data_IF_050457566927
#
_entry.id   IF_050457566927
#
_cell.length_a   1.000
_cell.length_b   1.000
_cell.length_c   1.000
_cell.angle_alpha   90.00
_cell.angle_beta   90.00
_cell.angle_gamma   90.00
#
_symmetry.space_group_name_H-M   'P 1'
#
loop_
_entity.id
_entity.type
_entity.pdbx_description
1 polymer ?
#
# COMPACT_ATOMS: atom_id res chain seq x y z
N UNK A 1 4.53 28.27 -14.44
CA UNK A 1 3.28 28.33 -14.10
C UNK A 1 3.30 27.70 -13.07
N UNK A 2 3.14 28.59 -11.36
CA UNK A 2 3.22 27.94 -10.14
C UNK A 2 1.71 27.69 -9.89
N UNK A 3 1.44 26.20 -9.56
CA UNK A 3 0.00 25.77 -9.03
C UNK A 3 0.02 26.24 -8.14
N UNK A 4 -1.41 27.20 -7.45
CA UNK A 4 -1.21 28.09 -6.25
C UNK A 4 -1.71 26.74 -5.71
N UNK A 5 -0.93 26.46 -4.70
CA UNK A 5 -1.12 25.12 -3.69
C UNK A 5 -1.94 25.44 -2.60
N UNK A 6 -2.89 26.80 -2.72
CA UNK A 6 -3.49 27.48 -1.68
C UNK A 6 -4.98 26.77 -1.53
N UNK A 7 -5.42 25.78 -2.80
CA UNK A 7 -7.20 25.14 -2.64
C UNK A 7 -6.94 23.68 -2.73
N UNK A 8 -5.90 23.44 -1.91
CA UNK A 8 -5.74 22.05 -1.70
C UNK A 8 -6.33 21.60 -0.18
N UNK A 9 -7.11 22.67 0.55
CA UNK A 9 -8.41 22.28 1.30
C UNK A 9 -9.40 20.69 0.93
N UNK A 10 -8.80 20.14 -0.12
CA UNK A 10 -9.86 19.37 0.02
C UNK A 10 -10.28 18.13 1.01
N UNK A 11 -11.45 18.66 1.66
CA UNK A 11 -12.19 17.83 2.55
C UNK A 11 -12.91 17.49 1.77
N UNK A 12 -12.54 16.40 0.98
CA UNK A 12 -13.57 14.75 0.56
C UNK A 12 -15.30 15.31 0.62
N UNK A 13 -16.00 15.77 -0.17
CA UNK A 13 -17.14 15.41 -0.18
C UNK A 13 -17.66 13.98 0.85
N UNK A 14 -18.53 12.95 1.54
CA UNK A 14 -18.22 11.72 1.46
C UNK A 14 -18.84 10.98 0.05
N UNK A 15 -17.54 10.51 -0.84
CA UNK A 15 -17.93 9.72 -1.74
C UNK A 15 -19.12 8.68 -1.90
N UNK A 16 -19.85 9.00 -2.83
CA UNK A 16 -21.07 7.79 -2.63
C UNK A 16 -20.80 6.58 -2.83
N UNK A 17 -21.57 5.54 -2.01
CA UNK A 17 -20.82 4.22 -2.09
C UNK A 17 -20.86 3.75 -3.43
N UNK A 18 -21.86 4.33 -4.67
CA UNK A 18 -22.32 4.06 -6.05
C UNK A 18 -20.54 3.95 -6.73
N UNK A 19 -19.77 5.70 -6.42
CA UNK A 19 -18.38 5.63 -6.90
C UNK A 19 -17.36 4.66 -6.52
N UNK A 20 -17.40 4.46 -4.89
CA UNK A 20 -16.74 3.16 -4.86
C UNK A 20 -16.82 2.15 -5.63
N UNK A 21 -17.92 1.74 -6.02
CA UNK A 21 -17.68 0.56 -6.35
C UNK A 21 -16.60 0.28 -7.85
N UNK A 22 -16.44 1.19 -8.97
CA UNK A 22 -15.31 0.52 -9.90
C UNK A 22 -13.92 0.48 -9.22
N UNK A 23 -13.54 1.00 -8.07
CA UNK A 23 -12.11 0.79 -7.34
C UNK A 23 -12.19 -0.81 -6.38
N UNK A 24 -13.28 -0.83 -5.93
CA UNK A 24 -13.55 -1.85 -5.17
C UNK A 24 -13.61 -2.99 -5.69
N UNK A 25 -14.14 -3.11 -7.27
CA UNK A 25 -14.59 -4.13 -8.27
C UNK A 25 -13.31 -4.83 -8.72
N UNK A 26 -12.13 -3.45 -8.75
CA UNK A 26 -11.01 -3.91 -9.36
C UNK A 26 -10.23 -4.90 -8.22
N UNK A 27 -10.33 -3.70 -7.28
CA UNK A 27 -9.69 -4.58 -5.84
C UNK A 27 -9.83 -5.98 -5.67
N UNK A 28 -10.89 -6.52 -5.79
CA UNK A 28 -11.39 -7.73 -5.49
C UNK A 28 -11.32 -8.86 -7.06
N UNK A 29 -11.85 -8.12 -8.18
CA UNK A 29 -11.70 -9.28 -9.38
C UNK A 29 -10.73 -9.21 -10.31
N UNK A 30 -9.75 -7.98 -10.18
CA UNK A 30 -8.57 -8.33 -10.75
C UNK A 30 -7.25 -8.10 -10.15
N UNK A 31 -6.93 -7.19 -9.08
CA UNK A 31 -6.54 -7.04 -7.79
C UNK A 31 -5.84 -8.83 -6.88
N UNK A 32 -7.02 -8.99 -6.53
CA UNK A 32 -6.94 -10.21 -5.03
C UNK A 32 -6.75 -11.39 -6.24
N UNK A 33 -8.06 -11.02 -6.94
CA UNK A 33 -8.63 -12.19 -8.21
C UNK A 33 -9.42 -13.52 -7.83
N UNK A 34 -10.18 -12.84 -6.40
CA UNK A 34 -11.79 -12.93 -5.67
C UNK A 34 -12.35 -14.56 -6.15
N UNK A 35 -12.36 -15.36 -6.24
CA UNK A 35 -13.00 -16.61 -6.57
C UNK A 35 -14.22 -17.07 -5.64
N UNK A 36 -15.32 -17.63 -6.68
CA UNK A 36 -16.51 -17.85 -5.78
C UNK A 36 -16.18 -18.66 -4.68
N UNK A 37 -16.86 -18.80 -3.96
CA UNK A 37 -17.06 -19.29 -2.19
C UNK A 37 -15.64 -19.01 -1.64
N UNK A 38 -14.96 -18.65 -1.81
CA UNK A 38 -13.38 -17.72 -1.17
C UNK A 38 -13.93 -16.91 0.59
N UNK A 39 -13.69 -17.13 0.89
CA UNK A 39 -13.91 -16.03 2.87
C UNK A 39 -13.34 -15.04 2.20
N UNK A 40 -13.81 -13.96 2.06
CA UNK A 40 -12.99 -12.42 2.19
C UNK A 40 -12.78 -11.82 3.15
N UNK A 41 -12.03 -11.55 4.58
CA UNK A 41 -12.12 -11.03 5.30
C UNK A 41 -12.03 -9.42 5.37
N UNK A 42 -12.42 -8.22 5.95
CA UNK A 42 -11.91 -7.48 5.25
C UNK A 42 -12.15 -7.00 7.14
N UNK A 43 -10.85 -6.28 7.43
CA UNK A 43 -10.35 -5.79 8.96
C UNK A 43 -10.64 -4.48 8.64
N UNK A 44 -10.95 -3.65 9.32
CA UNK A 44 -11.48 -2.16 9.34
C UNK A 44 -11.23 -1.28 10.59
N UNK A 45 -10.86 -0.42 10.79
CA UNK A 45 -11.00 0.15 11.76
C UNK A 45 -12.98 0.99 11.72
N UNK A 46 -13.26 1.59 12.70
CA UNK A 46 -14.90 2.44 12.50
C UNK A 46 -14.85 3.76 11.66
N UNK A 47 -13.36 4.27 11.19
CA UNK A 47 -13.42 5.39 10.48
C UNK A 47 -13.37 5.06 8.65
N UNK A 48 -13.36 3.52 8.69
CA UNK A 48 -13.28 2.98 7.71
C UNK A 48 -14.25 2.27 6.86
N UNK A 49 -15.36 1.97 7.84
CA UNK A 49 -16.75 1.39 7.76
C UNK A 49 -17.01 1.38 5.68
N UNK A 50 -17.31 2.80 5.76
CA UNK A 50 -18.12 2.92 4.33
C UNK A 50 -17.10 2.01 3.38
N UNK A 51 -16.23 2.64 3.22
CA UNK A 51 -15.00 2.05 2.73
C UNK A 51 -15.13 -0.06 2.42
N UNK A 52 -15.34 -0.33 4.05
CA UNK A 52 -14.92 -1.89 4.30
C UNK A 52 -16.76 -2.68 3.43
N UNK A 53 -17.52 -1.75 3.67
CA UNK A 53 -19.06 -2.17 3.28
C UNK A 53 -18.26 -2.03 1.05
N UNK A 54 -18.11 -1.47 1.01
CA UNK A 54 -17.93 -1.16 -0.45
C UNK A 54 -17.43 -2.34 -1.05
N UNK A 55 -16.21 -2.34 -0.24
CA UNK A 55 -15.23 -4.01 -0.74
C UNK A 55 -16.15 -5.14 -0.32
N UNK A 56 -16.51 -5.08 1.01
CA UNK A 56 -17.39 -6.52 0.91
C UNK A 56 -18.73 -6.69 -0.19
N UNK A 57 -19.09 -5.83 -0.35
CA UNK A 57 -20.14 -5.76 -2.02
C UNK A 57 -19.76 -6.22 -2.86
N UNK A 58 -18.39 -5.37 -3.20
CA UNK A 58 -17.28 -6.31 -4.79
C UNK A 58 -17.13 -7.46 -3.97
N UNK A 59 -16.61 -8.19 -2.88
CA UNK A 59 -16.75 -9.59 -2.52
C UNK A 59 -17.35 -10.37 -3.26
N UNK A 60 -18.64 -9.74 -2.62
CA UNK A 60 -20.07 -10.47 -2.85
C UNK A 60 -20.52 -10.65 -4.40
N UNK A 61 -20.35 -9.23 -4.47
CA UNK A 61 -20.64 -9.63 -6.20
C UNK A 61 -19.72 -10.21 -7.42
N UNK A 62 -18.69 -10.94 -6.76
CA UNK A 62 -17.88 -11.39 -7.62
C UNK A 62 -17.64 -12.63 -6.77
N UNK A 63 -19.09 -13.85 -6.20
CA UNK A 63 -19.36 -14.66 -5.50
C UNK A 63 -18.32 -14.91 -4.39
N UNK A 64 -17.14 -14.18 -3.75
CA UNK A 64 -16.78 -14.26 -2.97
C UNK A 64 -17.90 -14.15 -1.09
N UNK A 65 -17.73 -14.80 -0.12
CA UNK A 65 -18.21 -15.06 1.36
C UNK A 65 -17.25 -13.32 1.65
N UNK A 66 -18.07 -12.32 2.03
CA UNK A 66 -17.36 -11.20 2.91
C UNK A 66 -17.41 -11.29 4.22
N UNK A 67 -16.97 -11.10 5.08
CA UNK A 67 -16.87 -10.69 6.58
C UNK A 67 -16.19 -9.28 6.57
N UNK A 68 -17.19 -8.61 7.46
CA UNK A 68 -16.06 -7.52 7.49
C UNK A 68 -15.72 -7.33 9.60
N UNK A 69 -14.63 -7.33 9.67
CA UNK A 69 -14.51 -7.21 10.98
C UNK A 69 -13.82 -5.81 11.39
N UNK A 70 -14.82 -4.80 12.32
CA UNK A 70 -14.47 -3.71 12.58
C UNK A 70 -14.13 -3.55 14.11
N UNK A 71 -13.26 -2.70 14.48
CA UNK A 71 -12.35 -2.58 15.72
C UNK A 71 -12.31 -1.05 15.81
N UNK A 72 -12.04 -0.18 17.45
CA UNK A 72 -11.37 0.93 17.21
C UNK A 72 -9.97 1.26 16.93
N UNK A 73 -10.07 2.08 15.97
CA UNK A 73 -8.48 2.62 15.61
C UNK A 73 -7.17 2.60 16.71
N UNK A 74 -5.96 2.02 16.06
CA UNK A 74 -5.51 1.63 17.13
C UNK A 74 -4.60 2.70 17.84
N UNK A 75 -4.65 4.26 16.78
CA UNK A 75 -3.79 5.14 17.38
C UNK A 75 -2.07 5.13 16.54
N UNK A 76 -1.79 4.06 16.22
CA UNK A 76 -0.42 4.13 15.57
C UNK A 76 -0.31 3.01 15.02
N UNK A 77 1.05 3.12 14.06
CA UNK A 77 1.32 2.42 12.55
C UNK A 77 1.88 1.06 13.41
N UNK A 78 1.49 0.11 13.25
CA UNK A 78 2.40 -1.40 13.54
C UNK A 78 1.94 -1.52 15.05
N UNK A 79 0.75 -1.03 15.60
CA UNK A 79 0.18 -1.00 17.29
C UNK A 79 -0.86 -2.55 16.21
N UNK A 80 -0.63 -3.60 17.93
CA UNK A 80 -0.91 -4.62 17.92
C UNK A 80 -2.90 -4.70 17.64
N UNK A 81 -3.72 -5.51 16.80
CA UNK A 81 -5.09 -5.55 16.86
C UNK A 81 -5.78 -6.69 17.80
N UNK A 82 -6.90 -6.53 18.24
CA UNK A 82 -7.59 -7.40 19.13
C UNK A 82 -7.30 -8.75 18.44
N UNK A 83 -7.29 -9.79 19.69
CA UNK A 83 -6.91 -10.88 18.94
C UNK A 83 -7.98 -11.69 18.28
N UNK A 84 -9.26 -11.32 18.08
CA UNK A 84 -10.38 -11.79 17.67
C UNK A 84 -10.33 -11.28 15.78
N UNK A 85 -9.36 -10.34 15.62
CA UNK A 85 -8.84 -9.63 14.31
C UNK A 85 -8.22 -10.42 13.38
N UNK A 86 -6.87 -10.69 14.83
CA UNK A 86 -6.20 -11.86 14.11
C UNK A 86 -6.80 -13.36 13.52
N UNK A 87 -7.89 -13.91 14.86
CA UNK A 87 -7.82 -15.14 14.43
C UNK A 87 -9.38 -14.62 13.24
N UNK A 88 -10.25 -14.15 12.88
CA UNK A 88 -10.33 -14.00 11.59
C UNK A 88 -9.65 -13.51 10.25
N UNK A 89 -7.92 -12.57 10.49
CA UNK A 89 -7.72 -12.80 9.81
C UNK A 89 -6.80 -14.44 9.08
N UNK A 90 -6.72 -15.19 9.77
CA UNK A 90 -5.64 -16.13 10.02
C UNK A 90 -6.70 -17.34 9.37
N UNK A 91 -8.05 -16.85 9.23
CA UNK A 91 -9.12 -17.88 8.78
C UNK A 91 -9.66 -17.57 7.04
N UNK A 92 -9.25 -16.47 6.57
CA UNK A 92 -9.58 -16.18 5.36
C UNK A 92 -8.76 -16.69 4.29
N UNK A 93 -9.43 -16.92 3.32
CA UNK A 93 -8.67 -16.81 1.75
C UNK A 93 -8.03 -15.70 1.36
N UNK A 94 -8.66 -14.47 1.44
CA UNK A 94 -8.33 -12.92 1.75
C UNK A 94 -8.63 -12.35 2.35
N UNK A 95 -7.63 -11.71 2.48
CA UNK A 95 -7.78 -10.34 3.71
C UNK A 95 -7.47 -9.05 3.42
N UNK A 96 -8.32 -7.85 3.68
CA UNK A 96 -8.12 -6.73 2.90
C UNK A 96 -8.28 -6.15 4.30
N UNK A 97 -7.48 -5.03 4.31
CA UNK A 97 -7.35 -4.58 5.53
C UNK A 97 -7.52 -2.43 5.30
N UNK A 98 -8.28 -2.07 5.17
CA UNK A 98 -8.61 -0.71 5.33
C UNK A 98 -8.42 0.06 6.69
N UNK A 99 -7.77 0.59 6.72
CA UNK A 99 -7.19 0.91 8.42
C UNK A 99 -6.99 2.57 7.87
N UNK A 100 -7.26 2.99 9.01
CA UNK A 100 -6.37 4.85 9.35
C UNK A 100 -4.80 4.25 10.14
N UNK A 101 -4.39 3.57 10.47
CA UNK A 101 -3.14 2.83 10.86
C UNK A 101 -2.76 1.98 10.71
N UNK A 102 -1.41 1.84 10.23
CA UNK A 102 -1.03 0.28 9.12
C UNK A 102 -0.99 -0.61 10.16
N UNK A 103 -1.67 -1.69 9.66
CA UNK A 103 -1.56 -3.20 10.23
C UNK A 103 -0.54 -4.24 9.51
N UNK A 104 0.13 -3.62 8.42
CA UNK A 104 1.62 -4.35 7.82
C UNK A 104 2.49 -5.41 8.20
N UNK A 105 2.67 -4.55 10.03
CA UNK A 105 3.63 -5.32 10.37
C UNK A 105 2.79 -6.31 12.02
N UNK A 106 1.45 -6.61 11.96
CA UNK A 106 1.11 -7.17 12.73
C UNK A 106 0.40 -8.38 12.81
N UNK A 107 0.48 -9.73 13.69
CA UNK A 107 0.43 -10.46 14.09
C UNK A 107 -0.85 -10.94 12.81
N UNK A 108 -1.99 -10.23 12.52
CA UNK A 108 -3.12 -10.29 11.87
C UNK A 108 -2.86 -10.49 10.33
N UNK A 109 -1.95 -9.69 9.61
CA UNK A 109 -0.94 -9.94 8.52
C UNK A 109 -0.05 -11.16 8.10
N UNK A 110 0.51 -10.79 9.44
CA UNK A 110 1.74 -12.46 9.72
C UNK A 110 0.87 -13.74 9.79
N UNK A 111 -0.01 -13.91 10.41
CA UNK A 111 -0.89 -14.90 10.52
C UNK A 111 -1.54 -15.58 9.48
N UNK A 112 -2.16 -14.61 8.71
CA UNK A 112 -2.73 -14.74 7.68
C UNK A 112 -2.19 -14.93 6.45
N UNK A 113 -1.06 -14.56 6.01
CA UNK A 113 -0.09 -14.69 4.99
C UNK A 113 0.41 -16.44 5.80
N UNK A 114 0.93 -16.37 6.69
CA UNK A 114 1.43 -17.94 7.09
C UNK A 114 0.17 -19.23 6.82
N UNK A 115 -0.78 -18.82 6.94
CA UNK A 115 -1.71 -19.73 6.59
C UNK A 115 -2.72 -19.23 4.95
N UNK A 116 -1.67 -18.92 4.32
CA UNK A 116 -1.56 -18.81 2.74
C UNK A 116 -2.48 -18.10 2.31
N UNK A 117 -3.39 -16.74 2.90
CA UNK A 117 -3.75 -15.66 2.50
C UNK A 117 -3.53 -14.76 1.87
N UNK A 118 -4.43 -14.54 0.83
CA UNK A 118 -3.69 -13.58 -0.59
C UNK A 118 -4.10 -12.07 0.76
N UNK A 119 -3.38 -11.26 0.59
CA UNK A 119 -3.36 -10.08 1.71
C UNK A 119 -2.89 -8.72 1.27
N UNK A 120 -4.14 -7.42 1.59
CA UNK A 120 -3.67 -6.25 0.71
C UNK A 120 -4.00 -5.69 2.09
N UNK A 121 -3.17 -4.61 1.85
CA UNK A 121 -3.42 -3.10 2.91
C UNK A 121 -3.72 -2.31 2.60
N UNK A 122 -4.61 -1.49 3.08
CA UNK A 122 -4.88 -0.05 2.42
C UNK A 122 -5.02 0.92 3.26
N UNK A 123 -3.67 1.15 4.01
CA UNK A 123 -3.57 1.98 5.30
C UNK A 123 -3.65 3.39 4.78
N UNK A 124 -4.33 4.21 5.48
CA UNK A 124 -4.67 6.11 5.26
C UNK A 124 -5.15 6.41 3.89
N UNK A 125 -5.82 5.39 3.11
CA UNK A 125 -7.04 4.98 1.74
C UNK A 125 -7.93 5.91 2.27
N UNK A 126 -8.34 6.70 2.04
CA UNK A 126 -9.43 7.39 1.92
C UNK A 126 -10.60 7.35 0.53
N UNK A 127 -11.67 7.57 0.68
CA UNK A 127 -12.97 6.63 0.01
C UNK A 127 -12.80 7.24 -1.34
N UNK A 128 -12.76 8.77 -1.27
CA UNK A 128 -12.34 9.02 -3.34
C UNK A 128 -11.23 8.38 -3.70
N UNK A 129 -10.26 7.76 -3.14
CA UNK A 129 -8.92 6.54 -3.48
C UNK A 129 -9.57 5.42 -3.97
N UNK A 130 -10.63 5.30 -3.93
CA UNK A 130 -11.75 3.59 -4.64
C UNK A 130 -12.81 4.44 -5.61
N UNK A 131 -12.47 6.02 -5.91
CA UNK A 131 -13.54 6.48 -6.94
C UNK A 131 -12.64 7.00 -8.14
N UNK A 132 -11.39 7.40 -8.02
CA UNK A 132 -10.64 7.45 -8.85
C UNK A 132 -9.13 7.32 -8.54
N UNK A 133 -8.27 7.71 -9.50
CA UNK A 133 -6.60 7.77 -9.72
C UNK A 133 -6.24 6.45 -9.89
N UNK A 134 -5.32 6.48 -9.06
CA UNK A 134 -4.21 5.25 -9.25
C UNK A 134 -5.11 3.01 -8.87
N UNK A 135 -6.00 3.62 -8.32
CA UNK A 135 -7.05 2.29 -7.96
C UNK A 135 -7.52 1.90 -9.82
N UNK A 136 -7.92 2.69 -10.38
CA UNK A 136 -8.40 2.65 -11.86
C UNK A 136 -7.43 2.23 -12.63
N UNK A 137 -5.95 2.35 -12.70
CA UNK A 137 -5.25 1.67 -13.05
C UNK A 137 -5.10 0.70 -13.82
N UNK A 138 -4.58 0.04 -14.96
CA UNK A 138 -3.92 -1.05 -15.18
C UNK A 138 -2.97 -1.86 -14.59
N UNK A 139 -3.50 -2.56 -13.40
CA UNK A 139 -2.13 -3.20 -12.44
C UNK A 139 -1.79 -4.69 -13.13
N UNK A 140 -2.22 -4.90 -14.58
CA UNK A 140 -1.69 -5.98 -15.10
C UNK A 140 -0.57 -5.44 -16.18
N UNK A 141 -0.70 -4.37 -16.37
CA UNK A 141 0.15 -3.78 -17.46
C UNK A 141 1.51 -3.18 -16.30
N UNK A 142 1.17 -2.79 -15.52
CA UNK A 142 1.94 -2.62 -14.18
C UNK A 142 2.69 -3.46 -13.61
N UNK A 143 2.45 -4.66 -13.56
CA UNK A 143 3.11 -5.94 -13.15
C UNK A 143 3.94 -6.35 -14.18
N UNK A 144 3.77 -6.02 -15.67
CA UNK A 144 4.53 -6.76 -16.87
C UNK A 144 5.48 -5.29 -16.90
N UNK A 145 5.15 -4.08 -16.39
CA UNK A 145 6.49 -2.77 -16.42
C UNK A 145 7.55 -3.17 -15.26
N UNK A 146 6.66 -3.31 -14.27
CA UNK A 146 7.59 -3.86 -12.95
C UNK A 146 8.87 -4.73 -12.87
N UNK A 147 7.84 -5.84 -13.84
CA UNK A 147 8.91 -7.01 -13.56
C UNK A 147 9.88 -6.99 -14.57
N UNK A 148 9.58 -6.07 -15.85
CA UNK A 148 11.10 -5.44 -16.89
C UNK A 148 11.89 -4.63 -16.30
N UNK A 149 10.97 -3.79 -15.16
CA UNK A 149 12.04 -2.90 -14.42
C UNK A 149 13.23 -3.88 -13.08
N UNK A 150 12.24 -4.17 -12.94
CA UNK A 150 12.89 -5.26 -11.33
C UNK A 150 14.34 -5.94 -12.13
N UNK A 151 14.07 -6.71 -13.19
CA UNK A 151 15.05 -7.30 -14.02
C UNK A 151 16.41 -6.34 -14.57
N UNK A 152 16.28 -5.26 -14.14
CA UNK A 152 17.34 -4.34 -14.79
C UNK A 152 18.11 -3.71 -13.17
N UNK A 153 17.31 -4.09 -12.49
CA UNK A 153 17.95 -3.23 -10.95
C UNK A 153 18.35 -4.30 -10.47
N UNK A 154 17.52 -5.64 -10.46
CA UNK A 154 18.53 -7.15 -10.09
C UNK A 154 19.70 -7.46 -10.89
N UNK A 155 19.90 -7.25 -11.91
CA UNK A 155 21.36 -7.02 -12.61
C UNK A 155 22.21 -5.95 -12.26
N UNK A 156 21.85 -5.14 -11.98
CA UNK A 156 22.15 -3.61 -11.20
C UNK A 156 23.29 -3.68 -10.10
N UNK A 157 24.78 -3.25 -9.74
CA UNK A 157 25.54 -3.21 -9.06
C UNK A 157 25.23 -2.18 -7.94
N UNK A 158 24.85 -0.83 -8.96
CA UNK A 158 24.84 0.68 -8.12
C UNK A 158 23.40 0.80 -8.28
N UNK A 159 22.89 1.49 -7.62
CA UNK A 159 21.34 2.76 -7.89
C UNK A 159 22.11 4.20 -7.45
N UNK A 160 21.59 5.03 -8.07
CA UNK A 160 21.92 6.77 -8.15
C UNK A 160 20.26 6.81 -8.57
N UNK A 161 20.22 7.59 -7.57
CA UNK A 161 19.02 8.20 -7.29
C UNK A 161 19.38 10.21 -7.21
N UNK A 162 18.50 10.58 -8.68
CA UNK A 162 18.69 12.28 -8.48
C UNK A 162 17.73 13.20 -8.65
N UNK A 163 17.21 13.94 -8.43
CA UNK A 163 16.00 14.83 -8.45
C UNK A 163 16.44 16.51 -8.16
N UNK A 164 15.53 17.05 -9.42
CA UNK A 164 15.80 18.57 -9.42
C UNK A 164 15.82 20.17 -8.17
N UNK A 165 15.04 18.91 -7.16
CA UNK A 165 15.12 19.79 -5.57
C UNK A 165 16.83 19.73 -5.15
N UNK A 166 17.55 18.80 -5.47
CA UNK A 166 19.02 18.47 -5.14
C UNK A 166 19.40 17.32 -4.27
N UNK A 167 18.05 16.34 -4.75
CA UNK A 167 18.68 14.60 -4.24
C UNK A 167 19.95 14.45 -4.86
N UNK A 168 20.64 13.93 -4.70
CA UNK A 168 21.90 12.78 -5.18
C UNK A 168 22.00 11.95 -4.52
N UNK A 169 21.94 10.39 -4.62
CA UNK A 169 21.82 9.32 -3.59
C UNK A 169 22.88 8.60 -4.13
N UNK A 170 23.61 7.79 -4.17
CA UNK A 170 24.01 6.31 -4.28
C UNK A 170 24.04 5.57 -3.40
N UNK A 171 23.71 4.27 -3.76
CA UNK A 171 24.39 3.00 -2.78
C UNK A 171 24.31 1.98 -4.02
N UNK A 172 24.90 0.80 -3.20
CA UNK A 172 25.58 -0.72 -3.62
C UNK A 172 23.74 -1.53 -3.65
N UNK A 173 23.51 -2.25 -4.88
CA UNK A 173 22.77 -3.33 -4.18
C UNK A 173 22.67 -4.70 -5.06
N UNK A 174 24.10 -5.07 -5.08
CA UNK A 174 24.73 -6.07 -5.58
C UNK A 174 23.99 -7.17 -5.16
N UNK A 175 23.34 -8.33 -5.89
CA UNK A 175 22.53 -9.55 -5.56
C UNK A 175 21.31 -9.20 -4.28
N UNK A 176 21.52 -8.01 -4.04
CA UNK A 176 20.11 -8.16 -3.38
C UNK A 176 18.98 -8.14 -4.45
N UNK A 177 18.24 -9.25 -3.61
CA UNK A 177 16.64 -9.36 -4.44
C UNK A 177 15.75 -7.98 -4.63
N UNK A 178 15.03 -7.99 -5.52
CA UNK A 178 13.73 -6.51 -5.75
C UNK A 178 12.54 -7.54 -5.36
N UNK A 179 12.06 -6.50 -4.75
CA UNK A 179 10.58 -6.60 -3.65
C UNK A 179 9.37 -6.58 -4.93
N UNK A 180 8.89 -7.13 -5.34
CA UNK A 180 7.39 -7.19 -6.21
C UNK A 180 6.06 -6.64 -6.14
N UNK A 181 5.70 -5.11 -5.64
CA UNK A 181 4.71 -4.93 -4.93
C UNK A 181 3.70 -4.22 -6.15
N UNK A 182 3.04 -4.52 -6.82
CA UNK A 182 3.23 -4.41 -8.14
C UNK A 182 1.57 -4.21 -8.48
N UNK A 183 0.55 -4.35 -7.12
CA UNK A 183 -0.99 -4.31 -7.00
C UNK A 183 -1.64 -5.52 -7.01
N UNK A 184 -1.22 -6.63 -7.52
CA UNK A 184 -1.73 -8.13 -8.18
C UNK A 184 -1.12 -8.92 -6.68
N UNK A 185 -2.19 -9.65 -6.27
CA UNK A 185 -1.67 -10.32 -4.99
C UNK A 185 -2.61 -11.73 -5.10
N UNK A 186 -2.76 -12.35 -6.39
CA UNK A 186 -3.45 -13.36 -6.95
C UNK A 186 -3.16 -14.60 -6.03
N UNK A 187 -1.60 -14.94 -5.49
CA UNK A 187 -1.20 -16.39 -5.32
C UNK A 187 -1.34 -16.28 -3.95
N UNK A 188 -1.64 -17.66 -3.09
CA UNK A 188 -1.64 -17.76 -1.75
C UNK A 188 -0.02 -17.05 -1.15
N UNK A 189 -0.41 -16.70 -0.06
CA UNK A 189 0.66 -15.63 1.05
C UNK A 189 1.10 -14.71 0.38
N UNK A 190 0.55 -14.22 -1.12
CA UNK A 190 1.15 -12.88 -1.86
C UNK A 190 0.46 -11.30 -0.82
N UNK A 191 1.66 -10.49 -0.43
CA UNK A 191 0.94 -9.39 -0.22
C UNK A 191 1.12 -8.07 -1.08
N UNK A 192 -0.01 -7.30 -0.96
CA UNK A 192 0.09 -6.14 -1.60
C UNK A 192 -0.53 -5.12 -0.82
N UNK A 193 0.10 -3.64 -0.96
CA UNK A 193 -0.45 -2.24 -0.43
C UNK A 193 -1.00 -1.49 -1.89
N UNK A 194 -2.32 -1.06 -1.51
CA UNK A 194 -3.21 -0.54 -3.31
C UNK A 194 -3.41 1.10 -2.40
N UNK A 195 -3.49 1.34 -3.15
CA UNK A 195 -3.48 1.60 -4.58
C UNK A 195 -2.06 1.50 -5.36
N UNK A 196 -1.01 1.48 -4.28
CA UNK A 196 0.41 1.59 -4.69
C UNK A 196 0.73 0.14 -6.12
N UNK A 197 1.84 0.87 -6.96
CA UNK A 197 2.38 -0.39 -7.75
C UNK A 197 4.15 0.34 -7.34
N UNK A 198 4.86 -0.63 -6.57
CA UNK A 198 5.85 -0.41 -6.51
C UNK A 198 7.07 -1.37 -6.78
N UNK A 199 8.62 -1.15 -6.58
CA UNK A 199 9.56 -1.74 -6.69
C UNK A 199 10.23 -2.02 -5.32
N UNK A 200 10.27 -2.34 -4.39
CA UNK A 200 11.74 -2.17 -3.33
C UNK A 200 12.57 -3.23 -3.58
N UNK A 201 14.16 -2.36 -3.08
CA UNK A 201 15.57 -2.97 -2.76
C UNK A 201 15.90 -2.40 -1.74
N UNK A 202 16.23 -3.20 -0.94
CA UNK A 202 17.55 -2.63 0.16
C UNK A 202 18.83 -2.46 -0.12
N UNK A 203 19.21 -1.41 0.09
CA UNK A 203 20.41 -1.65 -0.26
C UNK A 203 21.75 -2.16 0.37
N UNK A 204 22.73 -2.68 -0.14
CA UNK A 204 24.08 -3.12 1.31
C UNK A 204 24.03 -2.08 2.30
N UNK A 205 24.33 -2.67 3.58
CA UNK A 205 24.21 -1.99 4.41
C UNK A 205 25.40 -1.01 4.78
N UNK A 206 25.98 0.13 4.89
CA UNK A 206 26.89 1.34 5.01
C UNK A 206 27.33 1.62 3.38
N UNK A 207 26.56 1.34 2.53
CA UNK A 207 27.22 1.76 1.40
C UNK A 207 26.44 2.93 0.48
N UNK A 208 25.24 3.46 1.43
CA UNK A 208 24.20 3.96 1.00
C UNK A 208 24.98 5.67 1.46
N UNK A 209 25.53 6.79 0.52
CA UNK A 209 26.13 7.87 0.51
C UNK A 209 25.46 9.04 -0.40
N UNK A 210 25.07 10.25 0.15
CA UNK A 210 24.53 11.63 -0.78
C UNK A 210 23.62 12.05 0.12
N UNK A 211 22.92 13.12 -0.24
CA UNK A 211 21.90 14.27 -0.16
C UNK A 211 20.33 13.57 -0.50
N UNK A 212 19.74 13.57 0.29
CA UNK A 212 18.31 13.47 0.12
C UNK A 212 17.60 14.73 0.12
N UNK A 213 16.65 15.09 -0.41
CA UNK A 213 15.79 16.34 -0.13
C UNK A 213 14.45 16.08 -0.60
N UNK A 214 13.87 16.53 0.79
CA UNK A 214 12.24 16.60 0.79
C UNK A 214 11.34 17.87 0.32
N UNK A 215 10.67 17.86 -0.56
CA UNK A 215 10.32 19.45 -1.06
C UNK A 215 8.77 19.27 -1.32
N UNK A 216 8.17 17.90 -1.22
CA UNK A 216 6.83 17.64 -0.65
C UNK A 216 6.05 17.37 0.55
N UNK A 217 6.60 16.23 1.15
CA UNK A 217 5.92 15.55 2.42
C UNK A 217 7.03 14.61 2.81
N UNK A 218 7.49 14.78 4.16
CA UNK A 218 8.38 13.69 4.78
C UNK A 218 7.35 13.05 5.84
N UNK A 219 7.55 12.01 5.90
CA UNK A 219 6.17 10.73 7.20
C UNK A 219 6.72 11.83 8.55
N UNK A 220 5.91 11.48 8.93
CA UNK A 220 5.80 11.75 10.59
C UNK A 220 5.85 13.69 11.08
N UNK A 221 6.62 14.11 9.83
CA UNK A 221 6.78 15.78 9.98
C UNK A 221 5.62 16.06 9.25
N UNK A 222 4.72 15.78 7.66
CA UNK A 222 3.59 16.18 7.25
C UNK A 222 4.34 16.77 5.75
N UNK A 223 3.02 17.71 5.53
CA UNK A 223 3.51 18.64 4.04
C UNK A 223 4.40 19.83 4.37
N UNK A 224 5.72 19.48 3.74
CA UNK A 224 6.66 20.17 3.92
C UNK A 224 6.09 21.70 3.06
N UNK A 225 6.08 22.85 3.61
CA UNK A 225 5.05 23.74 3.29
C UNK A 225 6.52 25.33 2.21
N UNK A 226 7.84 25.19 3.57
CA UNK A 226 8.50 26.60 3.43
C UNK A 226 10.25 25.72 3.06
N UNK A 227 10.78 25.71 3.52
CA UNK A 227 12.13 25.41 3.23
C UNK A 227 12.21 23.70 3.50
N UNK A 228 12.82 23.23 2.08
CA UNK A 228 12.85 22.16 1.99
C UNK A 228 13.71 21.01 2.67
N UNK A 229 13.87 19.86 3.07
CA UNK A 229 14.16 19.28 3.99
C UNK A 229 15.88 18.57 3.55
N UNK A 230 16.28 19.06 4.37
CA UNK A 230 17.51 17.89 3.55
C UNK A 230 18.34 17.00 4.45
N UNK A 231 18.45 15.90 4.29
CA UNK A 231 18.82 14.58 4.94
C UNK A 231 20.32 14.71 4.13
N UNK A 232 21.44 14.05 5.05
CA UNK A 232 22.65 13.70 4.85
C UNK A 232 22.89 12.22 5.02
N UNK A 233 23.22 11.66 3.91
CA UNK A 233 23.85 10.12 4.05
C UNK A 233 24.83 9.56 4.55
N UNK A 234 25.86 8.75 5.45
CA UNK A 234 27.00 8.70 5.49
C UNK A 234 27.02 7.52 5.87
N UNK A 235 27.61 6.75 5.15
CA UNK A 235 28.14 5.43 5.37
C UNK A 235 26.30 4.50 6.02
N UNK A 236 25.40 5.18 5.27
CA UNK A 236 23.50 4.59 5.51
C UNK A 236 23.38 4.75 6.77
N UNK A 237 24.14 6.01 7.43
CA UNK A 237 23.68 6.83 8.68
C UNK A 237 22.68 8.33 8.32
N UNK A 238 21.80 8.84 8.93
CA UNK A 238 21.86 10.16 8.71
C UNK A 238 22.06 10.53 9.84
#
# INVERSE_FOLDING_TARGET
MSWPIEHFHYIPAPSSFIEMMPGAMKVMSQCAGVKPGENVVITCDTNKMRMAEALAAAAYAVQGIPTIVAFPPTGAHGAQVPKSVVGAAANSDVLIMPTSWSMTHTDARIEAIKNGSRVCTMCEVTEDCLCAGGILGDFEENDKLGRKLGKLIENGNEIRMTSPAGTDLTAEITGRPVQYETGLFRNPGQFAALPNSELNIAPIEGTTNGIIVGDVRLMGYGVIREEPVTIEVVEGKV
#
